data_IF_066215866865
#
_entry.id   IF_066215866865
#
_cell.length_a   1.000
_cell.length_b   1.000
_cell.length_c   1.000
_cell.angle_alpha   90.00
_cell.angle_beta   90.00
_cell.angle_gamma   90.00
#
_symmetry.space_group_name_H-M   'P 1'
#
loop_
_entity.id
_entity.type
_entity.pdbx_description
1 polymer ?
#
# COMPACT_ATOMS: atom_id res chain seq x y z
N UNK A 1 13.45 -19.77 -51.82
CA UNK A 1 12.78 -18.56 -51.41
C UNK A 1 13.32 -17.84 -50.15
N UNK A 2 13.39 -16.71 -50.86
CA UNK A 2 14.14 -15.52 -49.77
C UNK A 2 12.95 -14.93 -48.47
N UNK A 3 13.70 -14.84 -47.60
CA UNK A 3 13.23 -13.51 -46.67
C UNK A 3 14.37 -13.79 -45.24
N UNK A 4 15.89 -12.98 -45.45
CA UNK A 4 16.45 -11.52 -45.37
C UNK A 4 15.97 -10.92 -43.90
N UNK A 5 16.80 -10.59 -43.08
CA UNK A 5 17.30 -9.27 -42.24
C UNK A 5 18.04 -9.49 -41.35
N UNK A 6 19.42 -9.62 -41.20
CA UNK A 6 19.91 -8.94 -40.45
C UNK A 6 20.64 -7.43 -41.09
N UNK A 7 20.22 -6.49 -39.61
CA UNK A 7 20.97 -5.25 -40.48
C UNK A 7 20.39 -3.91 -39.37
N UNK A 8 21.41 -3.70 -38.71
CA UNK A 8 21.93 -2.71 -38.27
C UNK A 8 21.41 -2.25 -35.94
N UNK A 9 21.61 -1.88 -35.26
CA UNK A 9 23.17 -1.30 -35.27
C UNK A 9 23.87 -1.68 -33.97
N UNK A 10 25.17 -1.94 -33.26
CA UNK A 10 25.96 -1.83 -32.39
C UNK A 10 27.42 -0.97 -32.79
N UNK A 11 27.22 0.25 -33.01
CA UNK A 11 28.33 1.11 -33.51
C UNK A 11 28.99 1.35 -32.22
N UNK A 12 30.17 0.46 -32.11
CA UNK A 12 31.57 1.80 -31.59
C UNK A 12 32.56 0.73 -31.33
N UNK A 13 33.76 0.64 -32.09
CA UNK A 13 35.00 0.00 -31.76
C UNK A 13 35.82 0.41 -30.76
N UNK A 14 35.59 -0.36 -29.25
CA UNK A 14 37.06 0.09 -28.41
C UNK A 14 38.07 -1.01 -28.60
N UNK A 15 38.99 -0.96 -29.15
CA UNK A 15 40.44 -1.92 -29.15
C UNK A 15 40.81 -1.65 -27.61
N UNK A 16 40.18 -3.20 -26.88
CA UNK A 16 41.24 -3.61 -25.38
C UNK A 16 42.05 -4.43 -25.56
N UNK A 17 43.28 -3.76 -25.62
CA UNK A 17 44.49 -4.67 -25.75
C UNK A 17 44.56 -5.35 -23.85
N UNK A 18 45.20 -6.27 -24.07
CA UNK A 18 45.04 -7.10 -22.79
C UNK A 18 45.91 -6.63 -21.82
N UNK A 19 44.85 -6.35 -20.35
CA UNK A 19 46.01 -6.17 -19.43
C UNK A 19 44.74 -7.19 -18.13
N UNK A 20 45.20 -8.01 -17.76
CA UNK A 20 44.76 -8.52 -16.17
C UNK A 20 43.22 -7.96 -15.61
N UNK A 21 42.46 -8.97 -15.23
CA UNK A 21 41.87 -9.28 -13.86
C UNK A 21 40.40 -9.43 -14.29
N UNK A 22 39.50 -9.79 -13.65
CA UNK A 22 38.01 -10.19 -13.68
C UNK A 22 37.27 -10.80 -14.49
N UNK A 23 36.80 -12.03 -14.05
CA UNK A 23 35.81 -12.20 -15.09
C UNK A 23 34.37 -11.74 -15.43
N UNK A 24 33.79 -11.90 -16.69
CA UNK A 24 32.66 -10.85 -17.20
C UNK A 24 31.49 -12.13 -17.52
N UNK A 25 30.77 -12.44 -16.85
CA UNK A 25 29.69 -13.36 -16.91
C UNK A 25 28.64 -13.05 -17.86
N UNK A 26 28.95 -12.51 -19.16
CA UNK A 26 28.05 -11.82 -20.03
C UNK A 26 27.50 -12.69 -21.19
N UNK A 27 28.31 -14.04 -21.29
CA UNK A 27 28.54 -14.99 -22.76
C UNK A 27 27.87 -16.20 -22.63
N UNK A 28 26.65 -16.35 -21.63
CA UNK A 28 25.78 -17.75 -22.02
C UNK A 28 24.27 -17.33 -22.04
N UNK A 29 23.65 -17.28 -23.30
CA UNK A 29 22.38 -17.22 -23.68
C UNK A 29 22.86 -17.22 -25.26
N UNK A 30 22.52 -18.06 -25.87
CA UNK A 30 21.45 -18.78 -26.99
C UNK A 30 22.01 -20.12 -28.03
N UNK A 31 20.27 -20.39 -27.58
CA UNK A 31 20.20 -21.85 -28.83
C UNK A 31 20.03 -22.91 -27.90
N UNK A 32 19.59 -23.62 -27.68
CA UNK A 32 17.76 -24.65 -29.31
C UNK A 32 17.31 -24.80 -28.45
N UNK A 33 16.19 -25.26 -28.10
CA UNK A 33 15.11 -25.47 -29.25
C UNK A 33 14.61 -26.80 -28.51
N UNK A 34 12.94 -26.95 -28.56
CA UNK A 34 11.85 -27.93 -28.68
C UNK A 34 12.63 -29.03 -28.80
N UNK A 35 11.94 -30.45 -27.87
CA UNK A 35 12.08 -31.83 -28.40
C UNK A 35 11.16 -32.57 -27.51
N UNK A 36 10.44 -33.06 -27.98
CA UNK A 36 9.06 -33.98 -27.54
C UNK A 36 9.41 -35.21 -26.81
N UNK A 37 8.04 -34.84 -25.17
CA UNK A 37 7.52 -35.90 -24.69
C UNK A 37 8.03 -37.31 -24.50
N UNK A 38 8.54 -37.08 -23.32
CA UNK A 38 8.32 -38.40 -22.63
C UNK A 38 7.79 -38.43 -20.88
N UNK A 39 6.86 -38.44 -20.56
CA UNK A 39 6.43 -38.74 -18.98
C UNK A 39 7.15 -40.02 -18.50
N UNK A 40 8.15 -40.03 -17.37
CA UNK A 40 8.44 -41.35 -16.60
C UNK A 40 7.79 -40.49 -15.23
N UNK A 41 7.90 -42.58 -14.46
CA UNK A 41 7.29 -42.45 -13.36
C UNK A 41 8.06 -41.90 -11.63
N UNK A 42 7.22 -40.94 -11.24
CA UNK A 42 7.62 -40.31 -9.81
C UNK A 42 6.37 -40.16 -9.07
N UNK A 43 5.54 -39.83 -9.92
CA UNK A 43 4.30 -39.81 -9.27
C UNK A 43 2.93 -40.80 -8.57
N UNK A 44 4.00 -42.09 -8.13
CA UNK A 44 3.41 -43.29 -7.47
C UNK A 44 4.09 -43.32 -6.43
N UNK A 45 4.38 -42.12 -5.20
CA UNK A 45 4.96 -42.70 -3.88
C UNK A 45 4.78 -41.70 -2.60
N UNK A 46 3.54 -41.23 -2.84
CA UNK A 46 3.33 -40.32 -1.86
C UNK A 46 1.84 -40.36 -1.16
N UNK A 47 1.74 -41.79 -1.34
CA UNK A 47 0.30 -42.46 -0.66
C UNK A 47 0.88 -43.53 -0.26
N UNK A 48 1.67 -43.82 1.15
CA UNK A 48 1.93 -44.78 2.22
C UNK A 48 3.12 -44.65 3.04
N UNK A 49 2.70 -43.81 4.07
CA UNK A 49 3.31 -43.78 5.37
C UNK A 49 2.97 -42.77 6.54
N UNK A 50 1.73 -43.20 6.49
CA UNK A 50 1.14 -42.46 8.23
C UNK A 50 0.62 -44.04 8.09
N UNK A 51 1.20 -44.23 9.29
CA UNK A 51 0.96 -45.48 10.33
C UNK A 51 1.80 -46.08 11.03
N UNK A 52 1.78 -46.33 12.26
CA UNK A 52 2.35 -47.16 13.36
C UNK A 52 3.75 -46.26 13.95
N UNK A 53 3.12 -45.90 15.15
CA UNK A 53 3.32 -45.79 16.63
C UNK A 53 4.14 -46.97 16.76
N UNK A 54 5.71 -46.82 17.62
CA UNK A 54 5.83 -47.39 18.82
C UNK A 54 7.49 -47.38 19.01
N UNK A 55 7.70 -46.94 20.41
CA UNK A 55 8.69 -46.95 21.54
C UNK A 55 9.39 -48.33 21.51
N UNK A 56 10.20 -48.50 22.77
CA UNK A 56 11.85 -48.23 22.56
C UNK A 56 12.86 -49.00 22.71
N UNK A 57 13.97 -48.88 22.85
CA UNK A 57 15.51 -48.97 23.61
C UNK A 57 16.26 -50.25 23.08
N UNK A 58 17.49 -50.18 23.26
CA UNK A 58 18.62 -50.86 22.91
C UNK A 58 19.32 -51.26 21.01
N UNK A 59 20.37 -50.53 21.39
CA UNK A 59 22.13 -51.26 22.03
C UNK A 59 22.69 -50.79 21.44
N UNK A 60 24.01 -50.36 21.97
CA UNK A 60 25.14 -49.98 22.70
C UNK A 60 26.41 -50.50 21.40
N UNK A 61 27.11 -49.63 21.30
CA UNK A 61 28.73 -50.13 20.70
C UNK A 61 28.10 -49.73 18.94
N UNK A 62 28.97 -48.17 18.81
CA UNK A 62 30.10 -47.73 18.05
C UNK A 62 29.97 -46.12 17.55
N UNK A 63 30.50 -45.94 18.98
CA UNK A 63 31.01 -44.43 18.51
C UNK A 63 31.89 -44.43 18.52
N UNK A 64 32.51 -43.96 17.15
CA UNK A 64 34.21 -43.95 16.83
C UNK A 64 33.81 -43.22 15.08
N UNK A 65 34.15 -41.98 14.69
CA UNK A 65 34.31 -41.18 13.80
C UNK A 65 32.33 -40.41 13.30
N UNK A 66 31.44 -39.76 14.17
CA UNK A 66 31.03 -38.72 13.54
C UNK A 66 31.73 -37.42 13.06
N UNK A 67 31.41 -36.99 11.64
CA UNK A 67 31.52 -36.21 11.36
C UNK A 67 30.50 -34.99 12.16
N UNK A 68 31.39 -33.72 12.25
CA UNK A 68 30.48 -32.98 12.85
C UNK A 68 28.57 -32.51 12.38
N UNK A 69 27.93 -32.41 13.41
CA UNK A 69 26.50 -32.80 12.83
C UNK A 69 26.02 -30.83 12.28
N UNK A 70 26.79 -30.43 12.41
CA UNK A 70 26.72 -28.92 11.74
C UNK A 70 26.60 -29.13 10.35
N UNK A 71 26.96 -29.91 9.76
CA UNK A 71 27.36 -30.29 8.34
C UNK A 71 25.97 -31.18 7.71
N UNK A 72 24.75 -31.18 7.69
CA UNK A 72 24.16 -31.33 7.06
C UNK A 72 22.77 -30.58 7.29
N UNK A 73 22.70 -29.34 6.62
CA UNK A 73 21.90 -28.57 6.24
C UNK A 73 21.86 -28.32 4.61
N UNK A 74 22.70 -28.80 3.73
CA UNK A 74 22.57 -28.77 2.19
C UNK A 74 21.49 -29.79 1.75
N UNK A 75 19.89 -29.11 2.16
CA UNK A 75 19.37 -29.63 0.93
C UNK A 75 17.62 -28.72 1.10
N UNK A 76 18.29 -27.09 1.58
CA UNK A 76 17.69 -25.89 1.35
C UNK A 76 18.84 -25.09 0.77
N UNK A 77 19.37 -25.59 -0.20
CA UNK A 77 20.31 -24.85 -0.95
C UNK A 77 19.47 -24.45 -2.31
N UNK A 78 18.37 -24.82 -2.60
CA UNK A 78 17.89 -24.43 -4.21
C UNK A 78 16.20 -24.12 -3.40
N UNK A 79 16.28 -22.04 -3.30
CA UNK A 79 15.81 -21.50 -3.84
C UNK A 79 15.96 -20.18 -2.66
N UNK A 80 17.30 -20.03 -1.85
CA UNK A 80 17.30 -18.27 -1.48
C UNK A 80 18.11 -18.04 -2.79
N UNK A 81 17.66 -18.28 -4.03
CA UNK A 81 18.66 -16.69 -4.88
C UNK A 81 17.23 -15.89 -5.75
N UNK A 82 16.68 -15.85 -4.66
CA UNK A 82 15.90 -14.50 -5.47
C UNK A 82 15.76 -13.65 -3.80
N UNK A 83 16.33 -13.52 -2.75
CA UNK A 83 16.46 -12.31 -1.90
C UNK A 83 17.50 -11.33 -2.28
N UNK A 84 16.76 -10.84 -3.11
CA UNK A 84 17.02 -9.34 -4.03
C UNK A 84 16.70 -8.20 -2.50
N UNK A 85 17.94 -8.26 -1.84
CA UNK A 85 17.68 -6.87 -0.79
C UNK A 85 16.41 -5.97 -1.74
N UNK A 86 15.43 -5.60 -1.26
CA UNK A 86 14.99 -4.37 -2.07
C UNK A 86 15.44 -3.56 -2.03
N UNK A 87 15.81 -3.30 -2.99
CA UNK A 87 16.76 -1.72 -3.54
C UNK A 87 15.80 -1.03 -3.31
N UNK A 88 15.37 -0.75 -2.17
CA UNK A 88 14.52 1.01 -1.41
C UNK A 88 13.42 0.81 -1.31
N UNK A 89 12.75 2.24 -1.76
CA UNK A 89 11.06 2.08 -1.78
C UNK A 89 10.32 3.00 -2.89
N UNK A 90 9.48 2.10 -3.89
CA UNK A 90 8.86 3.08 -4.38
C UNK A 90 7.83 3.87 -4.04
N UNK A 91 7.84 5.41 -4.15
CA UNK A 91 7.27 5.93 -3.90
C UNK A 91 5.63 6.57 -4.57
N UNK A 92 4.77 6.16 -3.98
CA UNK A 92 3.15 6.60 -4.60
C UNK A 92 2.84 7.78 -3.93
N UNK A 93 3.14 8.51 -4.39
CA UNK A 93 2.61 10.02 -4.09
C UNK A 93 0.87 10.18 -4.43
N UNK A 94 0.03 10.02 -2.87
CA UNK A 94 -1.42 9.68 -3.27
C UNK A 94 -2.21 10.41 -2.49
N UNK A 95 -3.87 11.17 -2.79
CA UNK A 95 -4.35 12.06 -2.82
C UNK A 95 -5.87 12.28 -2.86
N UNK A 96 -6.90 11.88 -2.00
CA UNK A 96 -8.04 11.73 -1.93
C UNK A 96 -8.86 13.20 -2.14
N UNK A 97 -9.85 13.19 -3.33
CA UNK A 97 -11.01 14.03 -2.89
C UNK A 97 -12.24 13.69 -2.47
N UNK A 98 -13.15 14.21 -1.30
CA UNK A 98 -13.66 13.75 -1.02
C UNK A 98 -15.01 14.48 -0.73
N UNK A 99 -16.33 13.86 -0.31
CA UNK A 99 -17.58 14.34 0.01
C UNK A 99 -17.61 15.70 0.81
N UNK A 100 -16.80 15.69 1.86
CA UNK A 100 -16.88 16.79 2.71
C UNK A 100 -15.39 16.26 3.68
N UNK A 101 -15.32 17.65 4.52
CA UNK A 101 -13.81 17.83 5.37
C UNK A 101 -13.87 17.16 6.60
N UNK A 102 -15.01 16.11 6.78
CA UNK A 102 -14.88 15.05 7.88
C UNK A 102 -14.19 13.88 7.70
N UNK A 103 -13.53 13.08 7.93
CA UNK A 103 -12.50 11.53 7.25
C UNK A 103 -13.50 10.55 8.05
N UNK A 104 -14.28 11.01 9.54
CA UNK A 104 -15.20 9.84 9.69
C UNK A 104 -16.16 9.14 8.49
N UNK A 105 -16.49 10.68 7.99
CA UNK A 105 -18.33 10.53 8.02
C UNK A 105 -18.19 10.72 6.37
N UNK A 106 -17.45 11.70 5.87
CA UNK A 106 -16.98 11.69 4.30
C UNK A 106 -17.17 10.33 3.61
N UNK A 107 -17.14 10.25 2.50
CA UNK A 107 -17.01 9.61 1.43
C UNK A 107 -15.64 9.81 0.05
N UNK A 108 -14.92 9.02 -0.31
CA UNK A 108 -14.12 9.14 -1.05
C UNK A 108 -15.22 9.90 -2.85
N UNK A 109 -14.48 10.67 -3.67
CA UNK A 109 -14.72 11.22 -4.67
C UNK A 109 -14.26 10.92 -5.88
N UNK A 110 -12.68 11.17 -5.43
CA UNK A 110 -11.69 10.73 -6.34
C UNK A 110 -10.49 10.54 -5.61
N UNK A 111 -9.65 9.34 -6.68
CA UNK A 111 -8.33 8.85 -6.24
C UNK A 111 -7.43 9.04 -7.03
N UNK A 112 -6.47 10.54 -6.79
CA UNK A 112 -5.27 10.49 -7.21
C UNK A 112 -3.90 9.47 -7.14
N UNK A 113 -2.96 8.71 -7.65
CA UNK A 113 -1.66 8.93 -7.29
C UNK A 113 -0.36 9.12 -8.46
N UNK A 114 0.66 9.06 -8.16
CA UNK A 114 1.38 9.10 -9.12
C UNK A 114 3.11 8.33 -8.24
N UNK A 115 3.42 7.53 -9.44
CA UNK A 115 4.49 6.69 -8.64
C UNK A 115 5.87 6.86 -9.95
N UNK A 116 6.57 7.34 -9.87
CA UNK A 116 7.53 7.81 -11.17
C UNK A 116 6.78 8.88 -12.14
N UNK A 117 7.02 8.18 -13.32
CA UNK A 117 6.26 8.74 -14.46
C UNK A 117 4.97 8.12 -14.62
N UNK A 118 4.30 7.18 -13.92
CA UNK A 118 2.97 6.65 -13.77
C UNK A 118 2.27 7.15 -12.92
N UNK A 119 0.91 6.95 -13.90
CA UNK A 119 -0.50 8.12 -12.95
C UNK A 119 -1.28 7.04 -12.69
N UNK A 120 -2.50 7.33 -11.98
CA UNK A 120 -3.49 6.71 -11.92
C UNK A 120 -4.42 8.01 -11.25
N UNK A 121 -5.82 7.84 -12.06
CA UNK A 121 -6.62 8.66 -11.54
C UNK A 121 -7.93 8.18 -11.72
N UNK A 122 -9.12 7.93 -11.51
CA UNK A 122 -10.51 7.75 -11.04
C UNK A 122 -11.43 8.40 -10.54
N UNK A 123 -12.54 8.97 -10.68
CA UNK A 123 -13.60 9.49 -10.19
C UNK A 123 -14.10 7.94 -9.17
N UNK A 124 -14.66 8.04 -8.18
CA UNK A 124 -15.18 7.24 -7.06
C UNK A 124 -17.19 7.42 -6.69
N UNK A 125 -17.77 6.61 -7.22
CA UNK A 125 -19.08 6.94 -6.93
C UNK A 125 -19.49 6.73 -5.47
N UNK A 126 -20.11 7.61 -5.12
CA UNK A 126 -20.74 8.28 -3.88
C UNK A 126 -22.13 8.20 -3.34
N UNK A 127 -22.36 7.21 -2.54
CA UNK A 127 -24.13 7.09 -1.74
C UNK A 127 -24.29 8.41 -0.92
N UNK A 128 -23.62 9.51 -1.03
CA UNK A 128 -23.27 10.77 -0.21
C UNK A 128 -23.37 11.97 -0.94
N UNK A 129 -23.80 12.42 -1.08
CA UNK A 129 -24.47 13.84 -1.55
C UNK A 129 -23.28 14.71 -1.17
N UNK A 130 -22.05 15.30 -2.19
CA UNK A 130 -21.26 16.32 -2.32
C UNK A 130 -21.65 17.86 -1.14
N UNK A 131 -20.90 17.70 -0.37
CA UNK A 131 -21.37 19.05 0.47
C UNK A 131 -20.97 20.55 -0.24
N UNK A 132 -21.42 21.59 -0.48
CA UNK A 132 -21.48 22.64 -1.10
C UNK A 132 -19.79 23.34 -1.21
N UNK A 133 -19.42 23.36 0.01
CA UNK A 133 -17.94 23.71 0.39
C UNK A 133 -16.75 23.00 -0.21
N UNK A 134 -17.02 21.64 -0.67
CA UNK A 134 -16.29 20.31 -1.07
C UNK A 134 -16.60 20.72 -2.60
N UNK A 135 -17.80 20.79 -3.45
CA UNK A 135 -17.91 21.11 -4.70
C UNK A 135 -17.04 22.71 -5.00
N UNK A 136 -17.21 23.34 -4.12
CA UNK A 136 -16.90 24.61 -4.46
C UNK A 136 -15.16 24.35 -4.51
N UNK A 137 -14.74 23.65 -4.01
CA UNK A 137 -13.35 24.06 -3.58
C UNK A 137 -12.45 22.80 -5.17
N UNK A 138 -13.29 21.97 -5.16
CA UNK A 138 -12.91 20.56 -6.12
C UNK A 138 -13.52 20.74 -7.58
N UNK A 139 -14.68 21.33 -7.34
CA UNK A 139 -15.36 21.40 -8.76
C UNK A 139 -15.83 19.74 -9.12
N UNK A 140 -16.04 19.08 -8.40
CA UNK A 140 -16.43 17.92 -8.56
C UNK A 140 -17.96 17.90 -8.20
N UNK A 141 -19.08 17.41 -9.09
CA UNK A 141 -20.52 17.37 -8.77
C UNK A 141 -20.80 15.99 -8.59
N UNK A 142 -22.17 15.95 -7.67
CA UNK A 142 -22.90 14.48 -7.44
C UNK A 142 -22.84 13.91 -9.22
N UNK A 143 -23.28 14.49 -10.16
CA UNK A 143 -23.14 14.18 -11.54
C UNK A 143 -22.30 13.33 -11.86
N UNK A 144 -20.97 14.07 -11.67
CA UNK A 144 -19.63 13.45 -12.42
C UNK A 144 -19.34 11.91 -11.64
N UNK A 145 -20.49 11.75 -10.52
CA UNK A 145 -20.25 10.54 -9.82
C UNK A 145 -20.84 9.17 -10.34
N UNK A 146 -22.00 9.97 -10.55
CA UNK A 146 -23.06 8.55 -11.19
C UNK A 146 -22.68 7.60 -11.64
N UNK A 147 -21.64 7.44 -13.35
CA UNK A 147 -21.42 6.26 -14.07
C UNK A 147 -19.71 6.04 -13.18
N UNK A 148 -19.11 6.08 -11.87
CA UNK A 148 -17.86 6.49 -11.85
C UNK A 148 -18.04 4.78 -10.98
N UNK A 149 -16.82 3.73 -11.25
CA UNK A 149 -17.31 2.85 -10.49
C UNK A 149 -17.14 2.68 -8.93
N UNK A 150 -17.42 1.87 -8.52
CA UNK A 150 -18.09 1.86 -6.66
C UNK A 150 -16.80 1.84 -6.41
N UNK A 151 -16.46 2.73 -4.70
CA UNK A 151 -15.23 2.63 -4.07
C UNK A 151 -14.62 1.51 -3.69
N UNK A 152 -15.48 0.44 -3.83
CA UNK A 152 -14.07 -0.78 -4.01
C UNK A 152 -13.38 -1.52 -5.34
N UNK A 153 -14.15 -0.94 -6.60
CA UNK A 153 -13.70 -1.34 -7.57
C UNK A 153 -12.20 -0.49 -7.92
N UNK A 154 -12.93 1.29 -7.57
CA UNK A 154 -11.86 2.04 -7.74
C UNK A 154 -11.01 1.46 -6.55
N UNK A 155 -10.66 1.33 -5.24
CA UNK A 155 -9.64 0.67 -4.74
C UNK A 155 -8.70 -0.24 -5.33
N UNK A 156 -9.50 -1.36 -5.66
CA UNK A 156 -9.02 -2.24 -6.09
C UNK A 156 -8.02 -2.17 -7.66
N UNK A 157 -8.53 -1.50 -8.55
CA UNK A 157 -8.30 -0.99 -9.67
C UNK A 157 -6.80 0.04 -8.79
N UNK A 158 -7.08 0.86 -8.15
CA UNK A 158 -5.56 1.40 -7.32
C UNK A 158 -4.46 0.68 -6.96
N UNK A 159 -4.79 -0.39 -6.12
CA UNK A 159 -3.85 -1.38 -6.09
C UNK A 159 -3.51 -2.39 -6.82
N UNK A 160 -4.05 -2.38 -7.55
CA UNK A 160 -3.51 -3.27 -8.97
C UNK A 160 -2.01 -2.18 -9.77
N UNK A 161 -2.98 -0.94 -9.92
CA UNK A 161 -2.24 -0.20 -10.04
C UNK A 161 -0.76 0.09 -9.43
N UNK A 162 -0.78 -0.09 -8.37
CA UNK A 162 0.27 -0.03 -7.52
C UNK A 162 1.56 -1.33 -7.58
N UNK A 163 0.43 -2.68 -8.09
CA UNK A 163 1.54 -3.36 -8.42
C UNK A 163 2.04 -3.78 -9.61
N UNK A 164 1.64 -2.24 -10.76
CA UNK A 164 2.37 -2.40 -12.02
C UNK A 164 3.17 -1.19 -11.82
N UNK A 165 2.85 -0.32 -10.57
CA UNK A 165 4.14 0.75 -10.01
C UNK A 165 5.49 0.31 -9.49
N UNK A 166 5.60 -0.45 -8.54
CA UNK A 166 6.19 -1.07 -7.60
C UNK A 166 7.11 -1.48 -8.28
N UNK A 167 7.04 -2.47 -9.22
CA UNK A 167 7.97 -3.86 -9.54
C UNK A 167 7.95 -5.03 -8.48
N UNK A 168 9.77 -4.88 -8.52
CA UNK A 168 10.08 -5.63 -7.34
C UNK A 168 10.50 -4.94 -5.65
N UNK A 169 9.71 -3.56 -5.76
CA UNK A 169 10.30 -2.78 -4.42
C UNK A 169 8.96 -3.14 -3.76
N UNK A 170 9.40 -2.69 -2.36
CA UNK A 170 8.30 -2.02 -1.55
C UNK A 170 8.26 -1.10 -1.81
N UNK A 171 6.51 -0.41 -1.18
CA UNK A 171 5.82 0.53 -1.16
C UNK A 171 5.86 1.50 0.12
N UNK A 172 6.22 2.94 -0.43
CA UNK A 172 5.78 4.08 0.79
C UNK A 172 4.65 4.59 -0.14
N UNK A 173 3.14 4.73 0.48
CA UNK A 173 2.62 6.06 0.22
C UNK A 173 2.56 6.67 0.78
N UNK A 174 2.62 7.92 0.51
CA UNK A 174 3.22 9.19 0.29
C UNK A 174 1.82 10.15 0.32
N UNK A 175 1.73 10.97 1.63
CA UNK A 175 0.42 11.67 1.30
C UNK A 175 0.66 13.35 2.27
N UNK A 176 -0.13 14.53 2.04
CA UNK A 176 0.50 15.45 2.64
C UNK A 176 -0.92 16.06 3.75
N UNK A 177 -0.82 15.52 4.89
CA UNK A 177 -1.68 15.39 6.25
C UNK A 177 -2.41 14.03 6.22
N UNK A 178 -2.08 13.25 5.44
CA UNK A 178 -2.19 11.68 5.29
C UNK A 178 -2.85 10.94 6.67
N UNK A 179 -2.19 10.93 7.85
CA UNK A 179 -2.33 10.61 9.00
C UNK A 179 -3.63 11.21 9.38
N UNK A 180 -3.92 12.23 9.51
CA UNK A 180 -4.85 13.24 9.96
C UNK A 180 -5.95 13.00 8.88
N UNK A 181 -6.25 12.50 7.71
CA UNK A 181 -7.28 12.64 6.56
C UNK A 181 -6.98 11.34 5.70
N UNK A 182 -6.32 11.13 4.93
CA UNK A 182 -6.45 10.40 3.55
C UNK A 182 -6.30 9.26 4.14
N UNK A 183 -5.09 8.56 4.86
CA UNK A 183 -5.16 7.13 5.65
C UNK A 183 -6.40 6.62 6.44
N UNK A 184 -6.67 7.64 7.10
CA UNK A 184 -8.15 7.34 7.69
C UNK A 184 -9.44 7.05 7.23
N UNK A 185 -9.23 8.21 5.87
CA UNK A 185 -10.58 7.53 4.71
C UNK A 185 -10.59 6.48 4.30
N UNK A 186 -8.90 6.19 3.49
CA UNK A 186 -8.72 4.77 2.94
C UNK A 186 -8.86 3.75 4.04
N UNK A 187 -8.25 3.48 5.00
CA UNK A 187 -8.97 2.34 6.11
C UNK A 187 -10.38 2.73 6.10
N UNK A 188 -11.03 3.40 6.94
CA UNK A 188 -12.49 3.93 6.57
C UNK A 188 -13.35 3.01 5.90
N UNK A 189 -12.81 3.22 4.20
CA UNK A 189 -13.82 2.61 3.33
C UNK A 189 -13.08 1.07 3.01
N UNK A 190 -12.17 0.97 3.36
CA UNK A 190 -11.32 -0.73 2.70
C UNK A 190 -12.34 -1.26 3.87
N UNK A 191 -12.19 -0.94 5.47
CA UNK A 191 -13.16 -1.32 6.12
C UNK A 191 -15.05 -1.93 6.08
N UNK A 192 -15.37 -0.37 5.25
CA UNK A 192 -16.72 -0.80 4.71
C UNK A 192 -17.69 -1.54 3.58
N UNK A 193 -15.83 -1.85 2.65
CA UNK A 193 -16.06 -3.39 1.81
C UNK A 193 -15.50 -4.46 2.00
N UNK A 194 -15.28 -4.66 3.52
CA UNK A 194 -14.92 -6.17 3.98
C UNK A 194 -13.39 -6.04 3.41
N UNK A 195 -12.71 -5.49 3.14
CA UNK A 195 -11.10 -5.48 2.49
C UNK A 195 -10.47 -5.11 4.05
N UNK A 196 -10.24 -6.69 4.41
CA UNK A 196 -8.85 -6.44 5.66
C UNK A 196 -7.46 -5.16 5.11
N UNK A 197 -7.18 -4.04 6.52
CA UNK A 197 -6.53 -3.03 6.27
C UNK A 197 -5.13 -3.56 5.66
N UNK A 198 -4.74 -4.80 6.92
CA UNK A 198 -3.27 -4.91 6.95
C UNK A 198 -2.80 -6.22 5.49
N UNK A 199 -3.59 -7.09 5.04
CA UNK A 199 -3.08 -8.04 4.94
C UNK A 199 -3.30 -7.60 3.38
N UNK A 200 -4.29 -6.57 2.86
CA UNK A 200 -4.11 -5.92 1.44
C UNK A 200 -3.65 -5.25 1.41
N UNK A 201 -3.01 -4.11 2.01
CA UNK A 201 -2.02 -3.03 1.86
C UNK A 201 -0.43 -3.97 1.75
N UNK A 202 -0.12 -5.11 2.16
CA UNK A 202 0.66 -6.04 2.79
C UNK A 202 0.79 -6.81 1.26
N UNK A 203 0.08 -7.20 0.77
CA UNK A 203 -0.13 -8.17 -0.33
C UNK A 203 0.18 -6.70 -1.73
N UNK A 204 -0.02 -5.94 -1.61
CA UNK A 204 -0.02 -4.88 -2.48
C UNK A 204 1.53 -4.20 -2.19
N UNK A 205 2.58 -5.09 -1.36
CA UNK A 205 3.92 -4.46 -0.97
C UNK A 205 4.27 -3.47 -0.60
N UNK A 206 2.65 -2.72 -0.13
CA UNK A 206 2.63 -1.22 0.59
C UNK A 206 2.77 -1.77 2.46
N UNK A 207 3.75 -0.98 2.84
CA UNK A 207 4.38 -1.21 3.94
C UNK A 207 4.26 -0.22 5.12
N UNK A 208 4.47 1.05 4.28
CA UNK A 208 4.70 2.41 5.68
C UNK A 208 3.87 3.27 4.57
N UNK A 209 2.89 4.01 5.69
CA UNK A 209 2.65 5.66 5.26
C UNK A 209 3.63 6.97 5.98
N UNK A 210 3.44 7.90 4.98
CA UNK A 210 4.15 8.95 4.78
C UNK A 210 3.79 10.52 4.96
N UNK A 211 4.18 10.75 5.70
CA UNK A 211 2.64 12.20 5.50
C UNK A 211 3.90 13.14 6.21
N UNK A 212 4.24 13.98 4.91
CA UNK A 212 5.06 15.12 4.66
C UNK A 212 4.55 16.37 5.43
N UNK A 213 2.93 16.74 6.00
CA UNK A 213 2.54 17.78 6.73
C UNK A 213 3.51 18.25 8.23
N UNK A 214 3.79 16.86 8.97
CA UNK A 214 4.30 17.28 9.88
C UNK A 214 5.73 16.99 9.77
N UNK A 215 6.38 16.42 8.45
CA UNK A 215 7.57 16.44 8.45
C UNK A 215 8.06 17.75 7.76
N UNK A 216 7.66 18.38 7.22
CA UNK A 216 7.71 19.94 6.96
C UNK A 216 7.64 20.86 8.04
N UNK A 217 6.91 21.08 8.78
CA UNK A 217 7.00 21.59 9.77
C UNK A 217 8.42 21.84 10.78
N UNK A 218 8.86 20.61 10.68
CA UNK A 218 9.86 20.19 11.53
C UNK A 218 11.90 20.14 10.47
N UNK A 219 11.28 20.21 9.10
CA UNK A 219 12.59 19.59 8.73
C UNK A 219 12.57 21.21 7.64
N UNK A 220 11.84 21.32 6.84
CA UNK A 220 11.70 22.63 5.79
C UNK A 220 12.36 23.68 6.36
N UNK A 221 13.17 24.03 5.57
CA UNK A 221 14.13 25.52 5.77
C UNK A 221 12.85 26.52 5.80
N UNK A 222 12.73 27.34 7.73
CA UNK A 222 11.73 28.41 7.48
C UNK A 222 11.82 29.69 6.82
N UNK A 223 12.62 30.05 6.17
CA UNK A 223 13.21 31.22 5.14
C UNK A 223 12.60 31.12 4.03
N UNK A 224 12.29 29.85 3.50
CA UNK A 224 11.58 29.52 2.35
C UNK A 224 10.21 29.30 1.96
N UNK A 225 9.04 29.31 3.24
CA UNK A 225 7.67 29.00 3.54
C UNK A 225 7.27 30.84 2.70
N UNK A 226 6.41 29.91 1.78
CA UNK A 226 5.12 31.17 1.42
C UNK A 226 4.99 31.76 3.48
N UNK A 227 4.44 32.90 3.17
CA UNK A 227 3.59 33.80 4.25
C UNK A 227 2.55 34.06 4.33
N UNK A 228 1.42 33.41 4.99
CA UNK A 228 0.23 34.02 5.13
C UNK A 228 -0.11 35.53 4.96
N UNK A 229 -0.88 36.33 3.83
CA UNK A 229 -0.88 37.75 3.97
C UNK A 229 -1.38 38.16 5.24
N UNK A 230 -2.04 37.29 5.80
CA UNK A 230 -2.96 37.82 6.84
C UNK A 230 -2.12 37.77 8.16
N UNK A 231 -1.52 36.99 8.34
CA UNK A 231 -0.78 36.99 10.05
C UNK A 231 0.80 36.98 9.69
N UNK A 232 1.26 37.25 8.14
CA UNK A 232 2.60 37.28 8.06
C UNK A 232 3.47 35.42 8.65
N UNK A 233 2.33 35.13 9.12
CA UNK A 233 3.19 33.24 9.65
C UNK A 233 3.77 31.98 8.54
N UNK A 234 4.26 31.48 8.34
CA UNK A 234 4.67 30.87 7.81
C UNK A 234 3.67 29.45 6.90
N UNK A 235 3.55 29.39 6.00
CA UNK A 235 2.20 28.28 5.71
C UNK A 235 2.91 27.13 5.36
N UNK A 236 2.49 25.79 5.94
CA UNK A 236 2.68 24.35 5.40
C UNK A 236 1.55 23.80 4.71
N UNK A 237 0.53 24.62 3.91
CA UNK A 237 -0.18 24.15 2.85
C UNK A 237 0.51 23.15 1.74
N UNK A 238 0.42 22.31 0.86
CA UNK A 238 0.85 21.54 -0.31
C UNK A 238 0.84 22.72 -1.33
N UNK A 239 0.39 23.46 -1.63
CA UNK A 239 0.41 24.55 -2.66
C UNK A 239 1.34 25.80 -2.33
N UNK A 240 1.35 26.14 -0.82
CA UNK A 240 2.03 27.13 -0.25
C UNK A 240 4.02 26.21 -0.47
N UNK A 241 3.86 25.09 0.09
CA UNK A 241 5.02 24.39 -0.30
C UNK A 241 5.46 23.97 -1.29
N UNK A 242 4.58 24.00 -2.68
CA UNK A 242 4.88 23.73 -3.74
C UNK A 242 5.62 25.23 -4.40
N UNK A 243 4.96 26.06 -3.99
CA UNK A 243 5.58 27.33 -4.46
C UNK A 243 6.41 27.82 -3.67
N UNK A 244 6.92 27.46 -2.39
CA UNK A 244 8.43 27.53 -1.56
C UNK A 244 9.33 26.58 -2.72
N UNK A 245 9.55 25.39 -2.98
CA UNK A 245 10.28 24.76 -3.88
C UNK A 245 10.30 25.16 -4.92
N UNK A 246 9.39 25.32 -6.18
CA UNK A 246 9.54 25.78 -7.12
C UNK A 246 9.51 26.95 -7.77
N UNK A 247 9.29 27.57 -7.15
CA UNK A 247 9.09 29.79 -7.19
C UNK A 247 7.87 30.00 -8.09
N UNK A 248 6.80 28.81 -8.40
CA UNK A 248 5.70 29.45 -9.04
C UNK A 248 4.33 28.72 -8.34
N UNK A 249 3.51 29.31 -8.51
CA UNK A 249 1.73 29.21 -7.87
C UNK A 249 1.37 27.89 -8.27
N UNK A 250 0.60 27.20 -7.59
CA UNK A 250 -0.28 25.77 -7.65
C UNK A 250 -1.36 26.45 -8.15
N UNK A 251 -1.93 26.56 -9.34
CA UNK A 251 -2.87 27.27 -10.03
C UNK A 251 -4.48 26.06 -10.02
N UNK A 252 -3.87 24.65 -9.84
CA UNK A 252 -4.49 23.15 -9.96
C UNK A 252 -5.19 22.71 -8.96
N UNK A 253 -5.18 23.06 -7.33
CA UNK A 253 -5.06 22.70 -6.42
C UNK A 253 -6.46 21.85 -6.25
N UNK A 254 -6.41 21.37 -5.56
CA UNK A 254 -8.21 20.16 -5.29
C UNK A 254 -8.59 19.74 -6.44
N UNK A 255 -7.58 19.26 -7.40
CA UNK A 255 -7.74 17.86 -8.10
C UNK A 255 -7.05 16.54 -7.90
N UNK A 256 -7.07 15.84 -7.13
CA UNK A 256 -6.38 15.01 -6.77
C UNK A 256 -4.93 14.58 -7.43
N UNK A 257 -5.07 14.11 -8.74
CA UNK A 257 -4.07 14.14 -10.10
C UNK A 257 -3.13 15.23 -9.33
N UNK A 258 -3.67 16.64 -9.74
CA UNK A 258 -2.76 17.68 -9.40
C UNK A 258 -1.89 17.85 -7.96
N UNK A 259 -2.55 17.65 -7.41
CA UNK A 259 -2.31 17.39 -6.18
C UNK A 259 -1.15 16.41 -5.50
N UNK A 260 -1.07 15.02 -6.13
CA UNK A 260 0.14 14.41 -6.09
C UNK A 260 1.56 14.44 -6.75
N UNK A 261 0.91 15.42 -8.01
CA UNK A 261 2.33 15.96 -8.98
C UNK A 261 3.14 16.91 -7.74
N UNK A 262 2.28 17.72 -7.11
CA UNK A 262 2.48 18.69 -6.46
C UNK A 262 3.23 18.36 -5.39
N UNK A 263 2.88 16.89 -4.94
CA UNK A 263 3.59 16.24 -3.39
C UNK A 263 4.91 16.04 -4.17
N UNK A 264 4.66 14.75 -5.18
CA UNK A 264 5.48 14.35 -5.69
C UNK A 264 7.06 15.61 -6.00
N UNK A 265 6.74 16.65 -7.09
CA UNK A 265 7.36 17.86 -7.21
C UNK A 265 8.16 18.41 -5.43
N UNK A 266 7.32 18.24 -4.63
CA UNK A 266 7.53 18.90 -3.14
C UNK A 266 8.71 18.33 -2.84
N UNK A 267 8.19 16.80 -2.74
CA UNK A 267 8.96 16.04 -2.42
C UNK A 267 10.39 15.55 -2.89
N UNK A 268 10.24 15.77 -4.22
CA UNK A 268 12.12 15.38 -5.12
C UNK A 268 12.22 16.76 -5.49
N UNK A 269 12.07 17.91 -4.50
CA UNK A 269 12.86 19.17 -5.16
C UNK A 269 14.21 18.81 -3.70
N UNK A 270 15.06 19.83 -4.65
CA UNK A 270 16.52 19.73 -3.74
C UNK A 270 16.45 20.22 -2.30
N UNK A 271 15.32 20.66 -1.76
CA UNK A 271 15.20 20.80 -0.33
C UNK A 271 14.81 19.51 0.55
N UNK A 272 14.50 19.12 -0.12
CA UNK A 272 13.79 17.19 0.18
C UNK A 272 14.77 16.23 0.21
N UNK A 273 15.69 16.09 -0.80
CA UNK A 273 16.06 15.05 -1.79
C UNK A 273 17.89 14.58 -0.66
N UNK A 274 18.26 15.70 -0.33
CA UNK A 274 19.69 15.42 -0.21
C UNK A 274 20.34 15.28 0.98
N UNK A 275 19.51 16.01 2.20
CA UNK A 275 20.32 15.67 3.65
C UNK A 275 19.01 14.99 4.67
N UNK A 276 17.88 14.09 4.05
CA UNK A 276 16.86 13.93 5.55
C UNK A 276 15.89 13.28 4.62
N UNK A 277 15.85 12.26 3.73
CA UNK A 277 15.07 11.31 3.53
C UNK A 277 15.29 10.10 4.24
N UNK A 278 15.17 10.26 6.02
CA UNK A 278 15.42 9.29 7.04
C UNK A 278 13.73 9.14 7.03
N UNK A 279 12.62 10.19 6.19
CA UNK A 279 11.31 9.72 6.24
C UNK A 279 11.04 8.59 6.45
N UNK A 280 11.86 7.78 5.27
CA UNK A 280 11.21 6.41 5.03
C UNK A 280 11.74 5.25 5.78
N UNK A 281 13.22 5.88 6.53
CA UNK A 281 13.93 4.83 7.33
C UNK A 281 14.14 4.59 8.27
N UNK A 282 13.00 5.53 8.90
CA UNK A 282 12.65 5.65 10.79
C UNK A 282 11.33 5.78 10.98
N UNK A 283 10.82 5.10 11.65
CA UNK A 283 9.69 5.15 12.42
C UNK A 283 9.69 7.02 13.36
N UNK A 284 8.67 7.66 12.87
CA UNK A 284 8.84 9.19 13.92
C UNK A 284 7.47 10.03 13.04
N UNK A 285 7.09 10.98 13.64
CA UNK A 285 6.13 11.66 13.31
C UNK A 285 5.46 11.98 12.22
N UNK A 286 6.07 11.32 11.45
CA UNK A 286 6.06 11.41 9.45
C UNK A 286 5.93 10.21 8.58
N UNK A 287 6.51 9.14 9.63
CA UNK A 287 6.39 7.84 8.59
C UNK A 287 6.14 6.72 9.75
N UNK A 288 5.01 5.73 9.29
CA UNK A 288 4.58 5.29 10.03
C UNK A 288 4.35 4.08 9.11
N UNK A 289 4.82 2.52 10.06
CA UNK A 289 4.71 0.92 9.35
C UNK A 289 3.03 0.89 9.27
N UNK A 290 2.64 -0.03 8.57
CA UNK A 290 0.92 0.05 8.34
C UNK A 290 0.48 -0.90 9.56
N UNK A 291 1.43 -1.56 9.83
CA UNK A 291 0.85 -2.77 11.11
C UNK A 291 0.66 -2.10 12.11
N UNK A 292 1.43 -0.71 12.90
CA UNK A 292 1.40 0.27 13.71
C UNK A 292 -0.17 1.17 13.65
N UNK A 293 0.22 1.92 12.47
CA UNK A 293 -1.09 2.49 11.95
C UNK A 293 -2.47 2.10 11.89
N UNK A 294 -2.80 0.58 11.44
CA UNK A 294 -3.63 0.16 11.37
C UNK A 294 -4.14 -0.19 12.91
N UNK A 295 -3.77 -0.65 13.73
CA UNK A 295 -3.99 -0.80 15.03
C UNK A 295 -4.25 0.01 16.01
N UNK A 296 -3.47 0.91 16.10
CA UNK A 296 -4.26 2.38 16.18
C UNK A 296 -5.23 3.47 15.79
N UNK A 297 -5.27 3.09 14.43
CA UNK A 297 -6.63 2.95 14.01
C UNK A 297 -7.66 2.16 14.65
N UNK A 298 -7.86 0.67 14.24
CA UNK A 298 -8.88 -0.24 15.10
C UNK A 298 -8.92 0.34 16.37
N UNK A 299 -8.02 0.63 17.08
CA UNK A 299 -8.49 1.12 18.76
C UNK A 299 -9.27 2.57 18.67
N UNK A 300 -8.96 2.80 18.44
CA UNK A 300 -10.09 4.52 18.22
C UNK A 300 -11.16 4.08 18.16
N UNK A 301 -11.70 2.91 16.62
CA UNK A 301 -12.31 2.48 15.97
C UNK A 301 -13.75 2.34 17.47
N UNK A 302 -12.64 1.15 17.75
CA UNK A 302 -13.54 0.57 18.54
C UNK A 302 -13.90 1.58 20.29
N UNK A 303 -12.89 2.25 20.54
CA UNK A 303 -13.78 3.24 21.47
C UNK A 303 -14.88 4.18 20.84
N UNK A 304 -14.81 4.70 19.95
CA UNK A 304 -15.61 5.37 19.22
C UNK A 304 -17.24 5.24 19.00
N UNK A 305 -16.75 3.50 18.63
CA UNK A 305 -18.38 2.90 18.45
C UNK A 305 -18.75 2.36 20.20
N UNK A 306 -18.00 1.87 20.84
CA UNK A 306 -18.06 1.91 22.25
C UNK A 306 -18.72 3.15 23.13
N UNK A 307 -18.60 4.05 23.03
CA UNK A 307 -18.85 5.57 23.71
C UNK A 307 -20.09 6.15 22.85
N UNK A 308 -20.40 5.59 21.35
CA UNK A 308 -21.85 5.67 21.10
C UNK A 308 -22.76 4.68 21.29
N UNK A 309 -22.17 3.44 21.84
CA UNK A 309 -23.04 2.47 22.68
C UNK A 309 -23.49 3.00 23.84
N UNK A 310 -22.38 3.22 24.38
CA UNK A 310 -22.46 4.22 25.89
C UNK A 310 -23.86 5.59 25.57
N UNK A 311 -23.94 6.52 24.87
CA UNK A 311 -24.49 7.12 24.70
C UNK A 311 -25.80 6.80 24.05
N UNK A 312 -26.11 5.78 23.20
CA UNK A 312 -27.51 4.77 23.03
C UNK A 312 -27.78 4.13 24.26
N UNK A 313 -27.03 4.29 25.16
CA UNK A 313 -27.58 2.92 26.42
C UNK A 313 -28.17 4.43 27.59
N UNK A 314 -27.26 5.58 27.39
CA UNK A 314 -27.65 6.49 28.05
C UNK A 314 -29.28 7.10 27.84
N UNK A 315 -29.33 7.16 26.33
CA UNK A 315 -30.51 8.10 25.94
C UNK A 315 -31.95 6.86 26.14
N UNK A 316 -31.68 5.53 26.18
CA UNK A 316 -32.48 4.51 26.32
C UNK A 316 -32.92 4.56 27.38
N UNK A 317 -32.04 5.00 28.31
CA UNK A 317 -32.12 4.81 30.12
C UNK A 317 -33.25 5.74 30.57
N UNK A 318 -32.50 6.85 29.63
CA UNK A 318 -33.67 8.12 30.64
C UNK A 318 -34.92 8.16 29.14
N UNK A 319 -35.39 7.49 28.45
CA UNK A 319 -36.82 7.74 27.95
C UNK A 319 -37.35 6.64 28.48
N UNK A 320 -37.31 5.55 29.64
CA UNK A 320 -37.89 4.64 30.21
C UNK A 320 -38.49 3.53 29.38
N UNK A 321 -37.54 3.19 28.06
CA UNK A 321 -37.72 1.89 27.18
C UNK A 321 -36.88 1.07 27.57
N UNK A 322 -37.49 -0.02 28.33
CA UNK A 322 -36.64 -1.13 28.74
C UNK A 322 -37.11 -1.95 27.68
N UNK A 323 -36.84 -2.07 26.41
CA UNK A 323 -35.67 -3.04 25.86
C UNK A 323 -34.33 -3.36 25.33
N UNK A 324 -33.61 -4.22 26.12
CA UNK A 324 -32.61 -4.78 25.97
C UNK A 324 -32.12 -4.73 24.26
N UNK A 325 -31.09 -4.02 23.93
CA UNK A 325 -29.93 -3.96 22.54
C UNK A 325 -30.17 -5.57 21.89
N UNK A 326 -30.32 -6.54 22.62
CA UNK A 326 -30.08 -7.80 22.17
C UNK A 326 -30.83 -8.87 21.32
N UNK A 327 -32.17 -7.52 21.00
CA UNK A 327 -32.91 -8.07 19.76
C UNK A 327 -32.95 -7.44 18.39
N UNK A 328 -31.51 -6.90 18.53
CA UNK A 328 -31.68 -5.85 16.93
C UNK A 328 -30.19 -6.95 16.14
N UNK A 329 -29.66 -7.87 16.80
CA UNK A 329 -28.71 -8.90 16.09
C UNK A 329 -29.18 -10.49 17.27
N UNK A 330 -30.29 -10.83 16.23
CA UNK A 330 -30.54 -12.53 16.78
C UNK A 330 -31.90 -12.65 16.26
N UNK A 331 -31.85 -13.31 15.26
CA UNK A 331 -33.17 -14.62 14.98
C UNK A 331 -32.43 -15.46 13.64
N UNK A 332 -31.34 -16.33 13.78
CA UNK A 332 -30.53 -16.86 13.11
C UNK A 332 -30.95 -18.08 13.34
N UNK A 333 -32.25 -18.60 13.39
CA UNK A 333 -33.02 -19.81 12.88
C UNK A 333 -33.46 -20.53 14.46
N UNK A 334 -35.25 -20.69 13.61
CA UNK A 334 -35.76 -22.16 14.18
C UNK A 334 -36.97 -22.42 13.77
N UNK A 335 -36.64 -23.60 13.33
CA UNK A 335 -37.62 -24.39 12.07
C UNK A 335 -38.97 -24.33 12.86
N UNK A 336 -40.02 -23.44 11.58
CA UNK A 336 -41.25 -23.84 12.00
C UNK A 336 -41.92 -25.41 11.81
N UNK A 337 -42.21 -26.30 12.77
CA UNK A 337 -42.76 -27.34 12.43
C UNK A 337 -44.58 -26.81 12.38
N UNK A 338 -45.18 -27.81 11.11
CA UNK A 338 -46.28 -27.48 11.03
C UNK A 338 -47.33 -28.14 12.33
N UNK A 339 -48.54 -28.07 11.96
CA UNK A 339 -49.87 -28.20 12.71
C UNK A 339 -49.89 -27.79 13.88
N UNK A 340 -51.58 -27.72 14.00
CA UNK A 340 -52.60 -27.63 13.30
C UNK A 340 -53.83 -27.37 14.93
N UNK A 341 -55.31 -27.41 13.71
CA UNK A 341 -56.42 -27.12 14.94
C UNK A 341 -56.31 -25.38 15.37
#
# INVERSE_FOLDING_TARGET
MACQICKTVCLYPVQLECCDSFYCETCYAICKCQCDVKATPVFQRFLALELNASNPYNDSRRILNLPDPTRKLNLVTMQITEMEEFKGFAKVYFDLETTDINPRTCRITQIGAVCEEKVFKTFVHSDKPIHPDAEKITGIKDADLKDAPSCKDALLAFFAWVDECRERKQVVLCAHNGLGYDYILLLSEMHRWDLPGFSTLSKHGIVRFVDTLPWARVNFPPHRLVKKPETNEPSFRLGDLYESVLGCRFDCAHDALADCRALKAFCESEYVTDKNMNMVCHDGHACYGIKEFISDFQKRKSAEDGDMLKMLDKKANQKGCKRTLLQFFGDGGKRQKSNGI
#
